data_IF_822304597816
#
_entry.id   IF_822304597816
#
_cell.length_a   1.000
_cell.length_b   1.000
_cell.length_c   1.000
_cell.angle_alpha   90.00
_cell.angle_beta   90.00
_cell.angle_gamma   90.00
#
_symmetry.space_group_name_H-M   'P 1'
#
loop_
_entity.id
_entity.type
_entity.pdbx_description
1 polymer ?
#
# COMPACT_ATOMS: atom_id res chain seq x y z
N UNK A 1 21.26 -15.56 -12.64
CA UNK A 1 19.96 -15.23 -12.96
C UNK A 1 18.95 -15.44 -13.70
N UNK A 2 19.04 -16.76 -14.73
CA UNK A 2 18.31 -17.26 -15.62
C UNK A 2 17.49 -18.52 -15.20
N UNK A 3 17.90 -18.96 -13.75
CA UNK A 3 17.35 -20.04 -12.58
C UNK A 3 16.35 -19.60 -12.18
N UNK A 4 16.12 -18.14 -11.51
CA UNK A 4 14.55 -17.86 -10.76
C UNK A 4 13.75 -17.25 -11.75
N UNK A 5 14.49 -16.87 -12.99
CA UNK A 5 13.05 -16.37 -14.03
C UNK A 5 12.35 -17.96 -14.42
N UNK A 6 13.16 -19.28 -14.42
CA UNK A 6 11.95 -20.38 -14.94
C UNK A 6 11.78 -20.59 -13.83
N UNK A 7 11.52 -20.55 -12.67
CA UNK A 7 11.26 -21.10 -11.39
C UNK A 7 9.95 -20.32 -11.37
N UNK A 8 10.08 -18.80 -11.35
CA UNK A 8 8.68 -18.45 -11.03
C UNK A 8 7.52 -18.45 -12.47
N UNK A 9 8.15 -18.81 -13.55
CA UNK A 9 7.15 -19.00 -14.67
C UNK A 9 6.46 -20.50 -14.39
N UNK A 10 7.41 -21.56 -13.86
CA UNK A 10 6.98 -22.44 -13.72
C UNK A 10 6.01 -22.60 -12.32
N UNK A 11 6.10 -21.79 -11.42
CA UNK A 11 4.85 -21.96 -10.25
C UNK A 11 3.82 -21.10 -11.12
N UNK A 12 3.68 -19.68 -11.76
CA UNK A 12 2.53 -19.27 -12.30
C UNK A 12 1.87 -20.08 -13.39
N UNK A 13 2.36 -20.86 -13.86
CA UNK A 13 2.13 -21.81 -14.74
C UNK A 13 1.27 -23.16 -13.85
N UNK A 14 1.70 -23.32 -12.98
CA UNK A 14 1.02 -24.16 -11.91
C UNK A 14 0.16 -23.54 -11.19
N UNK A 15 0.10 -22.62 -10.91
CA UNK A 15 -1.09 -21.33 -10.33
C UNK A 15 -2.53 -21.64 -11.35
N UNK A 16 -1.98 -21.26 -12.69
CA UNK A 16 -2.97 -21.23 -13.44
C UNK A 16 -3.58 -22.55 -13.48
N UNK A 17 -3.19 -23.87 -13.60
CA UNK A 17 -3.23 -25.33 -13.94
C UNK A 17 -4.45 -25.14 -12.46
N UNK A 18 -3.87 -24.58 -11.50
CA UNK A 18 -4.82 -25.08 -9.90
C UNK A 18 -6.43 -23.55 -9.80
N UNK A 19 -6.49 -23.19 -10.83
CA UNK A 19 -7.60 -22.27 -11.29
C UNK A 19 -7.50 -20.63 -10.81
N UNK A 20 -6.48 -20.49 -10.42
CA UNK A 20 -6.09 -18.88 -9.67
C UNK A 20 -6.00 -18.19 -11.27
N UNK A 21 -7.09 -17.15 -10.98
CA UNK A 21 -6.95 -16.67 -12.61
C UNK A 21 -6.36 -15.05 -12.41
N UNK A 22 -4.59 -15.48 -12.16
CA UNK A 22 -4.12 -14.42 -12.58
C UNK A 22 -2.23 -14.10 -12.58
N UNK A 23 -2.02 -14.78 -13.80
CA UNK A 23 -0.94 -14.85 -14.34
C UNK A 23 -0.23 -13.18 -14.70
N UNK A 24 0.89 -12.96 -13.85
CA UNK A 24 1.62 -11.73 -13.90
C UNK A 24 2.97 -12.23 -14.62
N UNK A 25 3.16 -12.06 -16.06
CA UNK A 25 4.23 -12.17 -16.89
C UNK A 25 5.28 -11.16 -16.65
N UNK A 26 6.41 -10.42 -16.05
CA UNK A 26 7.14 -9.48 -16.34
C UNK A 26 6.32 -8.02 -16.88
N UNK A 27 6.04 -7.53 -16.06
CA UNK A 27 5.37 -5.82 -16.18
C UNK A 27 4.67 -5.88 -17.88
N UNK A 28 4.15 -6.94 -17.81
CA UNK A 28 3.04 -6.85 -19.21
C UNK A 28 1.78 -7.70 -18.32
N UNK A 29 0.96 -6.35 -18.42
CA UNK A 29 -0.19 -6.83 -17.88
C UNK A 29 -1.26 -7.68 -18.81
N UNK A 30 -1.74 -8.72 -19.03
CA UNK A 30 -2.25 -9.20 -20.06
C UNK A 30 -3.23 -10.15 -19.10
N UNK A 31 -4.68 -10.27 -19.28
CA UNK A 31 -5.58 -11.67 -19.28
C UNK A 31 -4.99 -12.62 -19.91
N UNK A 32 -4.63 -13.67 -18.95
CA UNK A 32 -4.62 -15.02 -19.59
C UNK A 32 -6.22 -15.89 -19.83
N UNK A 33 -6.67 -15.99 -20.28
CA UNK A 33 -7.66 -16.90 -20.22
C UNK A 33 -7.65 -18.43 -21.11
N UNK A 34 -6.62 -18.91 -21.55
CA UNK A 34 -6.07 -20.06 -21.77
C UNK A 34 -6.06 -20.98 -20.23
N UNK A 35 -6.14 -22.54 -20.04
CA UNK A 35 -5.94 -23.17 -19.42
C UNK A 35 -5.15 -23.72 -20.72
N UNK A 36 -4.30 -24.21 -19.52
CA UNK A 36 -2.90 -25.40 -20.24
C UNK A 36 -3.39 -26.82 -19.81
N UNK A 37 -3.31 -27.65 -20.76
CA UNK A 37 -3.55 -29.39 -20.36
C UNK A 37 -2.29 -29.62 -19.89
N UNK A 38 -2.56 -30.46 -18.95
CA UNK A 38 -1.67 -31.58 -18.97
C UNK A 38 -0.22 -31.75 -19.44
N UNK A 39 -0.74 -32.12 -20.60
CA UNK A 39 0.44 -32.49 -21.90
C UNK A 39 1.04 -31.69 -22.09
N UNK A 40 0.89 -29.90 -22.15
CA UNK A 40 1.72 -29.00 -22.32
C UNK A 40 2.17 -29.01 -20.83
N UNK A 41 1.91 -29.71 -20.06
CA UNK A 41 2.91 -29.27 -18.37
C UNK A 41 3.87 -30.05 -18.98
N UNK A 42 4.52 -30.90 -19.60
CA UNK A 42 5.42 -31.75 -19.65
C UNK A 42 6.42 -31.56 -20.71
N UNK A 43 6.92 -30.29 -21.10
CA UNK A 43 7.22 -29.73 -21.76
C UNK A 43 7.17 -28.01 -21.76
N UNK A 44 7.59 -27.46 -20.46
CA UNK A 44 7.48 -25.85 -20.00
C UNK A 44 7.99 -25.15 -20.96
N UNK A 45 9.18 -25.58 -21.35
CA UNK A 45 10.02 -24.37 -22.25
C UNK A 45 9.32 -24.54 -23.48
N UNK A 46 8.56 -25.82 -24.12
CA UNK A 46 8.34 -25.86 -25.46
C UNK A 46 6.82 -25.11 -25.35
N UNK A 47 6.22 -25.23 -24.05
CA UNK A 47 5.05 -24.52 -24.28
C UNK A 47 4.80 -22.71 -23.90
N UNK A 48 6.10 -22.49 -23.71
CA UNK A 48 6.18 -21.43 -22.98
C UNK A 48 6.52 -20.07 -23.89
N UNK A 49 7.11 -20.73 -25.06
CA UNK A 49 7.62 -20.27 -26.74
C UNK A 49 6.43 -20.42 -27.75
N UNK A 50 5.54 -20.89 -27.35
CA UNK A 50 4.22 -21.27 -27.88
C UNK A 50 3.16 -20.44 -27.47
N UNK A 51 2.89 -20.28 -26.43
CA UNK A 51 2.34 -19.17 -25.04
C UNK A 51 2.69 -17.67 -25.99
N UNK A 52 3.99 -17.88 -26.03
CA UNK A 52 4.83 -16.38 -26.51
C UNK A 52 4.03 -15.98 -27.45
N UNK A 53 3.96 -16.45 -29.01
CA UNK A 53 3.76 -16.86 -30.16
C UNK A 53 2.38 -16.62 -30.00
N UNK A 54 1.57 -16.81 -29.68
CA UNK A 54 0.30 -17.05 -29.43
C UNK A 54 -0.60 -15.94 -28.40
N UNK A 55 -0.22 -15.28 -28.08
CA UNK A 55 -0.33 -14.24 -26.95
C UNK A 55 -0.05 -12.70 -27.42
N UNK A 56 -1.67 -12.24 -28.18
CA UNK A 56 -1.40 -10.97 -28.83
C UNK A 56 -1.36 -10.01 -27.41
N UNK A 57 -0.69 -9.57 -26.48
CA UNK A 57 -0.38 -8.10 -26.32
C UNK A 57 -1.13 -7.21 -26.59
N UNK A 58 -2.43 -6.64 -26.43
CA UNK A 58 -2.51 -6.07 -26.67
C UNK A 58 -2.18 -4.25 -26.19
N UNK A 59 -1.31 -3.78 -27.07
CA UNK A 59 -0.89 -2.22 -26.70
C UNK A 59 -1.88 -1.49 -26.17
N UNK A 60 -0.77 -0.59 -24.89
CA UNK A 60 -1.60 0.42 -24.33
C UNK A 60 -2.77 1.48 -25.56
N UNK A 61 -2.45 1.07 -25.95
CA UNK A 61 -3.44 2.17 -27.67
C UNK A 61 -4.40 1.82 -27.96
N UNK A 62 -4.91 0.09 -27.52
CA UNK A 62 -6.40 -0.11 -27.56
C UNK A 62 -6.77 -0.40 -26.04
N UNK A 63 -6.53 -0.23 -25.33
CA UNK A 63 -7.58 0.17 -24.01
C UNK A 63 -8.07 1.36 -24.11
N UNK A 64 -9.76 0.84 -23.76
CA UNK A 64 -10.78 2.12 -24.00
C UNK A 64 -10.65 2.88 -23.05
N UNK A 65 -11.16 4.76 -23.75
CA UNK A 65 -10.61 5.86 -22.62
C UNK A 65 -11.14 5.39 -21.30
N UNK A 66 -10.01 5.67 -20.32
CA UNK A 66 -10.89 5.58 -19.31
C UNK A 66 -11.78 7.00 -18.98
N UNK A 67 -13.04 6.43 -18.51
CA UNK A 67 -13.91 7.41 -17.95
C UNK A 67 -13.63 8.29 -17.17
N UNK A 68 -13.65 9.08 -17.20
CA UNK A 68 -13.77 10.54 -16.24
C UNK A 68 -14.13 9.95 -15.03
N UNK A 69 -13.05 10.24 -14.12
CA UNK A 69 -13.89 9.59 -12.36
C UNK A 69 -14.76 11.12 -12.01
N UNK A 70 -15.71 10.44 -11.44
CA UNK A 70 -16.67 11.78 -11.27
C UNK A 70 -16.32 12.28 -9.89
N UNK A 71 -16.93 13.46 -9.72
CA UNK A 71 -16.41 14.47 -8.57
C UNK A 71 -17.08 13.80 -7.52
N UNK A 72 -16.32 13.90 -6.06
CA UNK A 72 -16.38 13.19 -5.01
C UNK A 72 -16.85 14.12 -4.18
N UNK A 73 -17.38 14.31 -3.51
CA UNK A 73 -18.04 15.05 -1.82
C UNK A 73 -16.24 14.90 -0.99
N UNK A 74 -15.78 16.30 -1.00
CA UNK A 74 -14.92 16.43 -0.22
C UNK A 74 -14.97 17.02 1.10
N UNK A 75 -15.94 17.22 1.53
CA UNK A 75 -16.12 17.80 2.98
C UNK A 75 -15.90 17.05 4.31
N UNK A 76 -15.68 17.17 4.95
CA UNK A 76 -15.93 16.59 5.76
C UNK A 76 -16.95 16.13 6.97
N UNK A 77 -16.86 14.79 6.71
CA UNK A 77 -18.51 13.82 7.00
C UNK A 77 -17.73 12.58 7.63
N UNK A 78 -17.40 12.72 8.50
CA UNK A 78 -16.42 11.62 9.88
C UNK A 78 -17.59 11.07 10.15
N UNK A 79 -17.96 9.42 10.30
CA UNK A 79 -18.73 8.17 10.73
C UNK A 79 -17.66 8.08 12.01
N UNK A 80 -17.79 8.34 13.30
CA UNK A 80 -17.54 7.78 14.06
C UNK A 80 -15.91 8.36 14.50
N UNK A 81 -14.90 7.62 15.12
CA UNK A 81 -13.74 8.24 15.43
C UNK A 81 -13.20 7.97 14.36
N UNK A 82 -12.16 8.63 14.36
CA UNK A 82 -11.40 9.11 12.65
C UNK A 82 -9.46 7.91 13.34
N UNK A 83 -9.49 7.21 12.13
CA UNK A 83 -8.05 6.83 12.14
C UNK A 83 -6.86 7.71 10.93
N UNK A 84 -6.14 8.13 11.11
CA UNK A 84 -4.41 8.39 10.75
C UNK A 84 -4.18 7.33 9.91
N UNK A 85 -3.75 6.79 8.86
CA UNK A 85 -2.41 6.20 8.30
C UNK A 85 -1.50 6.77 7.78
N UNK A 86 -0.64 6.72 8.72
CA UNK A 86 0.56 7.41 8.43
C UNK A 86 1.78 6.58 7.54
N UNK A 87 1.63 6.25 5.98
CA UNK A 87 2.60 5.76 5.42
C UNK A 87 3.98 6.59 5.32
N UNK A 88 5.02 5.90 4.43
CA UNK A 88 6.06 6.77 4.64
C UNK A 88 6.74 7.22 3.47
N UNK A 89 5.61 7.49 2.38
CA UNK A 89 6.00 8.69 1.26
C UNK A 89 6.48 9.64 1.21
N UNK A 90 6.98 10.64 0.46
CA UNK A 90 7.49 11.53 -0.03
C UNK A 90 6.27 12.86 0.00
N UNK A 91 5.07 12.33 -0.27
CA UNK A 91 3.93 13.52 -0.41
C UNK A 91 3.96 13.89 0.88
N UNK A 92 4.16 13.14 2.07
CA UNK A 92 3.61 14.12 3.70
C UNK A 92 5.12 14.39 4.32
N UNK A 93 6.37 14.85 3.55
CA UNK A 93 7.60 15.14 3.92
C UNK A 93 7.41 16.80 4.56
N UNK A 94 6.44 17.31 4.10
CA UNK A 94 6.37 18.66 5.02
C UNK A 94 5.49 18.80 5.70
N UNK A 95 4.46 17.49 5.95
CA UNK A 95 3.51 17.94 6.64
C UNK A 95 3.82 17.64 8.71
N UNK A 96 3.58 17.86 9.54
CA UNK A 96 3.99 18.08 10.72
C UNK A 96 2.86 16.82 11.24
N UNK A 97 3.22 16.11 11.55
CA UNK A 97 2.40 15.06 12.53
C UNK A 97 1.87 15.44 14.04
N UNK A 98 2.51 16.25 14.54
CA UNK A 98 2.05 17.05 15.84
C UNK A 98 0.33 17.66 15.59
N UNK A 99 0.11 18.26 13.93
CA UNK A 99 -1.51 18.29 14.24
C UNK A 99 -2.29 17.49 14.15
N UNK A 100 -1.99 16.36 14.39
CA UNK A 100 -3.15 14.58 14.47
C UNK A 100 -2.93 14.43 16.27
N UNK A 101 -2.60 14.84 16.53
CA UNK A 101 -2.41 14.67 17.82
C UNK A 101 -4.04 15.58 18.59
N UNK A 102 -4.61 14.37 19.39
CA UNK A 102 -5.95 13.99 19.66
C UNK A 102 -7.10 14.71 18.95
N UNK A 103 -6.50 14.75 17.28
CA UNK A 103 -7.94 14.41 16.75
C UNK A 103 -8.42 13.31 15.90
N UNK A 104 -7.46 11.81 16.14
CA UNK A 104 -8.03 10.59 15.72
C UNK A 104 -7.17 10.12 16.96
N UNK A 105 -7.23 8.52 16.11
CA UNK A 105 -6.37 7.73 16.13
C UNK A 105 -5.33 7.46 15.11
N UNK A 106 -3.76 7.03 15.70
CA UNK A 106 -2.88 7.43 14.69
C UNK A 106 -2.18 5.82 14.60
N UNK A 107 -1.80 5.71 13.47
CA UNK A 107 -1.63 4.56 12.89
C UNK A 107 -0.23 4.44 12.06
N UNK A 108 0.88 4.78 12.74
CA UNK A 108 1.97 4.60 11.62
C UNK A 108 2.66 3.63 11.52
N UNK A 109 4.02 3.51 11.00
CA UNK A 109 4.51 2.25 10.06
C UNK A 109 6.04 2.15 10.69
N UNK A 110 6.51 0.79 10.52
CA UNK A 110 8.15 0.39 10.46
C UNK A 110 8.56 1.42 11.85
N UNK A 111 9.61 2.49 11.50
CA UNK A 111 10.68 3.12 11.68
C UNK A 111 10.39 4.55 12.44
N UNK A 112 8.87 4.95 11.83
CA UNK A 112 8.57 6.22 12.43
C UNK A 112 8.30 6.75 13.38
N UNK A 113 8.10 5.89 14.44
CA UNK A 113 8.83 6.71 15.97
C UNK A 113 10.20 7.20 15.89
N UNK A 114 11.25 6.34 15.55
CA UNK A 114 12.40 6.28 15.96
C UNK A 114 13.66 7.35 14.89
N UNK A 115 12.71 7.71 14.01
CA UNK A 115 12.77 8.66 12.55
C UNK A 115 12.34 10.30 12.78
N UNK A 116 10.99 9.86 13.13
CA UNK A 116 10.66 11.28 13.25
C UNK A 116 10.32 11.88 14.93
N UNK A 117 10.39 10.95 15.63
CA UNK A 117 10.19 11.49 17.11
C UNK A 117 8.82 12.01 17.11
N UNK A 118 7.80 10.79 16.65
CA UNK A 118 6.34 11.27 16.31
C UNK A 118 5.91 9.40 17.00
N UNK A 119 5.13 9.55 18.34
CA UNK A 119 4.75 8.57 18.21
C UNK A 119 3.11 8.09 18.53
N UNK A 120 3.07 7.09 17.35
CA UNK A 120 1.49 7.00 17.23
C UNK A 120 1.09 6.21 18.13
N UNK A 121 -0.47 6.19 18.17
CA UNK A 121 -1.24 4.88 19.06
C UNK A 121 -1.11 3.41 18.84
N UNK A 122 -0.56 3.41 17.56
CA UNK A 122 -0.33 2.10 17.22
C UNK A 122 0.85 2.20 16.08
N UNK A 123 1.51 1.33 15.92
CA UNK A 123 2.30 0.94 14.66
C UNK A 123 2.29 -0.67 14.08
N UNK A 124 2.27 -0.49 12.64
CA UNK A 124 2.63 -1.74 11.83
C UNK A 124 3.60 -1.66 11.26
N UNK A 125 4.37 -2.77 11.49
CA UNK A 125 5.82 -3.60 10.95
C UNK A 125 4.96 -4.80 10.40
N UNK A 126 5.60 -5.75 9.27
CA UNK A 126 5.34 -7.08 9.00
C UNK A 126 6.45 -7.20 8.34
N UNK A 127 7.64 -6.69 8.14
CA UNK A 127 8.99 -7.19 7.83
C UNK A 127 9.74 -7.87 9.23
N UNK A 128 10.11 -8.79 9.60
CA UNK A 128 10.25 -9.40 11.08
C UNK A 128 11.84 -9.13 11.04
N UNK A 129 12.35 -8.43 10.57
CA UNK A 129 13.90 -7.61 10.73
C UNK A 129 13.80 -6.06 11.02
N UNK A 130 12.52 -5.66 10.78
CA UNK A 130 12.37 -4.58 11.90
C UNK A 130 11.50 -4.62 12.89
N UNK A 131 10.55 -5.81 12.53
CA UNK A 131 10.26 -5.97 13.62
C UNK A 131 11.05 -6.52 14.83
N UNK A 132 11.87 -7.16 14.78
CA UNK A 132 12.70 -7.65 15.57
C UNK A 132 13.82 -6.33 16.05
N UNK A 133 13.93 -5.59 15.26
CA UNK A 133 14.62 -4.23 15.49
C UNK A 133 13.86 -3.21 16.41
N UNK A 134 12.92 -3.27 15.82
CA UNK A 134 12.08 -2.50 17.12
C UNK A 134 11.62 -2.95 18.11
N UNK A 135 11.69 -4.34 18.59
CA UNK A 135 11.90 -4.87 19.80
C UNK A 135 12.97 -4.33 20.80
N UNK A 136 13.90 -4.41 20.69
CA UNK A 136 14.87 -3.87 20.96
C UNK A 136 15.24 -2.35 21.29
N UNK A 137 14.08 -1.25 20.72
CA UNK A 137 14.21 0.05 20.81
C UNK A 137 13.09 0.25 22.32
N UNK A 138 13.43 1.28 23.14
CA UNK A 138 12.53 1.99 23.96
C UNK A 138 11.71 2.42 23.58
N UNK A 139 10.57 1.67 23.52
CA UNK A 139 9.21 2.02 22.90
C UNK A 139 8.23 2.76 24.05
N UNK A 140 7.14 3.20 24.44
CA UNK A 140 5.87 3.68 25.00
C UNK A 140 5.57 2.14 25.50
N UNK A 141 5.26 1.88 27.01
CA UNK A 141 4.24 1.30 27.19
C UNK A 141 2.74 0.78 26.56
N UNK A 142 2.42 2.28 26.37
CA UNK A 142 0.94 2.06 25.49
C UNK A 142 1.44 2.08 24.08
N UNK A 143 2.32 1.93 23.19
CA UNK A 143 2.10 1.93 21.78
C UNK A 143 1.44 0.21 21.49
N UNK A 144 0.80 0.42 20.72
CA UNK A 144 0.30 -1.22 20.30
C UNK A 144 1.11 -1.53 19.06
N UNK A 145 1.93 -2.61 18.94
CA UNK A 145 2.66 -2.95 18.26
C UNK A 145 2.29 -4.37 17.42
N UNK A 146 1.37 -3.73 16.02
CA UNK A 146 0.89 -4.81 14.98
C UNK A 146 2.03 -5.31 14.17
N UNK A 147 1.88 -6.90 13.99
CA UNK A 147 2.69 -7.67 13.23
C UNK A 147 2.13 -8.82 13.09
N UNK A 148 2.31 -9.52 11.77
CA UNK A 148 1.71 -10.89 11.37
C UNK A 148 2.63 -12.12 12.54
N UNK A 149 2.06 -13.30 12.72
CA UNK A 149 2.16 -14.00 13.41
C UNK A 149 3.33 -14.71 12.73
N UNK A 150 4.48 -14.22 12.81
CA UNK A 150 5.73 -15.07 12.17
C UNK A 150 6.76 -15.02 13.22
N UNK A 151 7.22 -16.17 13.13
CA UNK A 151 8.02 -16.45 14.35
C UNK A 151 9.40 -15.95 14.82
N UNK A 152 9.97 -15.76 15.91
CA UNK A 152 11.00 -15.53 15.87
C UNK A 152 11.37 -14.32 17.08
N UNK A 153 10.22 -13.46 17.11
CA UNK A 153 9.99 -12.08 18.01
C UNK A 153 9.40 -12.77 19.39
N UNK A 154 9.45 -12.81 20.33
CA UNK A 154 8.74 -13.08 21.74
C UNK A 154 9.13 -11.63 22.48
N UNK A 155 8.03 -10.73 21.77
CA UNK A 155 7.71 -9.28 22.12
C UNK A 155 6.44 -9.41 22.86
N UNK A 156 5.89 -9.37 24.19
CA UNK A 156 4.85 -9.75 24.48
C UNK A 156 4.21 -7.57 24.31
N UNK A 157 4.81 -7.14 24.20
CA UNK A 157 4.16 -5.68 23.28
C UNK A 157 3.23 -5.77 21.93
N UNK A 158 3.93 -6.73 21.00
CA UNK A 158 3.63 -7.04 19.65
C UNK A 158 2.21 -7.90 19.59
N UNK A 159 1.22 -7.18 19.40
CA UNK A 159 -0.19 -7.49 18.72
C UNK A 159 -0.12 -8.40 17.27
N UNK A 160 -0.62 -10.03 17.60
CA UNK A 160 -0.26 -10.52 16.63
C UNK A 160 -2.17 -10.57 15.86
N UNK A 161 -1.42 -10.06 14.44
CA UNK A 161 -2.74 -10.43 13.68
C UNK A 161 -2.67 -11.83 12.72
N UNK A 162 -4.07 -12.44 12.76
CA UNK A 162 -4.44 -13.67 13.29
C UNK A 162 -4.08 -14.37 11.92
N UNK A 163 -3.87 -13.65 11.11
CA UNK A 163 -3.56 -14.96 10.02
C UNK A 163 -2.48 -13.62 8.85
N UNK A 164 -1.70 -14.25 8.66
CA UNK A 164 -0.94 -13.60 7.74
C UNK A 164 -1.17 -13.64 6.18
N UNK A 165 -1.68 -12.54 5.75
CA UNK A 165 -2.07 -12.06 4.62
C UNK A 165 -1.00 -11.75 3.15
N UNK A 166 0.21 -11.71 3.67
CA UNK A 166 1.60 -11.35 2.83
C UNK A 166 1.16 -9.80 2.55
N UNK A 167 0.76 -9.37 3.18
CA UNK A 167 0.52 -7.75 2.54
C UNK A 167 1.45 -7.01 3.39
N UNK A 168 1.63 -5.74 2.49
CA UNK A 168 2.77 -4.65 3.06
C UNK A 168 2.16 -3.93 4.27
N UNK A 169 2.62 -2.61 4.79
CA UNK A 169 3.00 -2.37 5.99
C UNK A 169 1.46 -1.78 5.89
N UNK A 170 1.66 -0.89 5.20
CA UNK A 170 0.53 0.70 4.97
C UNK A 170 -0.83 -0.42 4.30
N UNK A 171 -1.15 -0.77 3.98
CA UNK A 171 -2.02 -1.56 3.31
C UNK A 171 -3.01 -2.85 4.79
N UNK A 172 -1.83 -3.35 5.13
CA UNK A 172 -2.26 -4.76 6.31
C UNK A 172 -2.65 -3.40 7.33
N UNK A 173 -1.82 -1.91 7.73
CA UNK A 173 -2.43 -1.26 9.26
C UNK A 173 -3.99 -0.70 9.01
N UNK A 174 -4.45 -0.63 7.52
CA UNK A 174 -5.58 -0.11 7.07
C UNK A 174 -6.60 -0.87 7.55
N UNK A 175 -6.35 -2.70 6.96
CA UNK A 175 -6.72 -3.23 7.24
C UNK A 175 -7.50 -3.88 8.70
N UNK A 176 -6.00 -3.83 9.30
CA UNK A 176 -6.35 -3.84 11.29
C UNK A 176 -7.05 -2.04 11.48
N UNK A 177 -7.00 -1.49 11.48
CA UNK A 177 -8.12 0.03 11.68
C UNK A 177 -9.95 -0.85 11.12
N UNK A 178 -9.58 -1.09 10.29
CA UNK A 178 -10.89 -1.49 9.42
C UNK A 178 -11.60 -2.97 10.25
N UNK A 179 -10.76 -4.06 10.50
CA UNK A 179 -11.59 -5.04 10.89
C UNK A 179 -11.25 -5.50 12.28
N UNK A 180 -10.22 -5.08 13.13
CA UNK A 180 -9.68 -4.95 14.38
C UNK A 180 -10.59 -4.37 15.51
N UNK A 181 -10.15 -2.89 14.36
CA UNK A 181 -10.23 -1.36 15.31
C UNK A 181 -11.69 -0.89 14.88
N UNK A 182 -12.80 -1.28 13.95
CA UNK A 182 -13.78 -0.96 13.19
C UNK A 182 -14.47 0.33 13.06
N UNK A 183 -12.73 1.48 12.65
CA UNK A 183 -12.56 2.38 12.27
C UNK A 183 -13.81 2.77 11.12
N UNK A 184 -14.40 3.48 10.41
CA UNK A 184 -15.21 3.92 9.23
C UNK A 184 -14.55 4.78 8.47
N UNK A 185 -13.72 5.67 9.38
CA UNK A 185 -13.24 6.91 8.76
C UNK A 185 -11.81 6.85 8.49
N UNK A 186 -10.92 7.23 7.50
CA UNK A 186 -9.68 6.68 7.52
C UNK A 186 -8.97 8.11 6.70
N UNK A 187 -8.22 8.91 7.24
CA UNK A 187 -7.12 9.46 6.40
C UNK A 187 -5.89 8.72 5.93
N UNK A 188 -5.44 8.71 4.99
CA UNK A 188 -3.98 7.59 4.95
C UNK A 188 -2.79 9.36 4.10
N UNK A 189 -2.18 9.05 4.56
CA UNK A 189 -1.25 9.89 4.42
C UNK A 189 0.36 9.16 4.06
N UNK A 190 1.10 9.90 3.09
CA UNK A 190 2.09 9.09 2.32
C UNK A 190 2.11 7.68 1.58
N UNK A 191 0.34 7.43 1.39
CA UNK A 191 0.76 6.30 0.53
C UNK A 191 0.75 6.51 -0.52
N UNK A 192 2.10 7.03 -1.06
CA UNK A 192 2.40 7.36 -2.83
C UNK A 192 2.63 5.97 -3.52
N UNK A 193 1.77 5.94 -4.61
CA UNK A 193 1.40 4.65 -5.03
C UNK A 193 2.21 4.61 -6.46
N UNK A 194 3.56 5.96 -6.51
CA UNK A 194 4.22 6.52 -7.69
C UNK A 194 5.69 6.50 -7.35
N UNK A 195 6.84 6.30 -8.27
CA UNK A 195 8.17 6.73 -8.05
C UNK A 195 8.22 8.37 -7.59
N UNK A 196 9.47 8.59 -7.49
CA UNK A 196 10.04 10.18 -7.81
C UNK A 196 10.52 10.60 -8.75
N UNK A 197 11.13 11.28 -9.28
CA UNK A 197 12.16 11.57 -9.93
C UNK A 197 13.82 12.01 -9.26
N UNK A 198 14.69 11.77 -10.35
CA UNK A 198 15.90 12.50 -9.64
C UNK A 198 16.07 13.54 -8.49
N UNK A 199 14.81 14.63 -9.01
CA UNK A 199 14.85 15.86 -8.26
C UNK A 199 13.74 15.74 -7.15
N UNK A 200 13.45 14.80 -6.88
CA UNK A 200 12.73 14.28 -5.93
C UNK A 200 11.02 14.50 -5.82
N UNK A 201 10.59 15.12 -6.94
CA UNK A 201 9.24 14.87 -7.52
C UNK A 201 8.69 13.74 -7.42
N UNK A 202 7.46 13.96 -7.14
CA UNK A 202 6.70 12.50 -6.88
C UNK A 202 6.07 12.33 -9.03
N UNK A 203 5.93 11.09 -9.41
CA UNK A 203 5.43 11.02 -10.24
C UNK A 203 5.31 9.78 -11.06
N UNK A 204 4.22 9.99 -12.14
CA UNK A 204 3.56 8.23 -12.42
C UNK A 204 4.67 8.05 -13.18
N UNK A 205 5.00 9.00 -14.50
CA UNK A 205 5.78 8.47 -15.52
C UNK A 205 7.52 8.41 -15.27
N UNK A 206 7.78 9.45 -15.07
CA UNK A 206 8.62 9.63 -14.49
C UNK A 206 9.53 9.31 -13.34
N UNK A 207 8.81 9.19 -12.72
CA UNK A 207 8.99 8.62 -11.26
C UNK A 207 10.13 7.23 -11.32
N UNK A 208 11.45 7.46 -11.03
CA UNK A 208 11.89 5.91 -11.39
C UNK A 208 13.07 5.73 -9.98
N UNK A 209 12.98 6.91 -9.20
CA UNK A 209 13.38 6.71 -7.64
C UNK A 209 12.60 6.16 -6.78
N UNK A 210 13.34 5.60 -5.48
CA UNK A 210 12.21 4.95 -4.67
C UNK A 210 11.76 6.05 -3.71
N UNK A 211 10.17 6.05 -4.14
CA UNK A 211 9.05 7.41 -2.99
C UNK A 211 9.16 6.53 -1.32
N UNK A 212 10.25 6.70 -0.52
CA UNK A 212 10.13 6.65 0.80
C UNK A 212 10.81 7.75 1.22
N UNK A 213 10.45 8.40 2.71
CA UNK A 213 11.04 9.68 3.25
C UNK A 213 12.32 8.75 4.18
N UNK A 214 12.32 7.65 4.17
CA UNK A 214 13.53 7.01 5.74
C UNK A 214 14.57 6.05 4.13
N UNK A 215 14.51 6.55 3.21
CA UNK A 215 15.76 5.71 2.51
C UNK A 215 16.57 6.56 2.75
N UNK A 216 17.88 5.44 2.62
CA UNK A 216 19.15 5.48 3.38
C UNK A 216 19.21 5.66 5.04
N UNK A 217 18.28 5.75 5.38
CA UNK A 217 17.97 5.20 7.09
C UNK A 217 18.26 3.78 6.93
N UNK A 218 18.68 3.39 8.51
CA UNK A 218 18.36 2.42 8.89
C UNK A 218 17.30 1.48 9.03
N UNK A 219 18.15 0.01 8.41
CA UNK A 219 16.63 -0.69 7.98
C UNK A 219 15.85 -0.45 6.68
N UNK A 220 16.08 0.55 6.00
CA UNK A 220 15.65 1.51 4.63
C UNK A 220 16.85 0.57 3.50
N UNK A 221 16.31 0.80 2.35
CA UNK A 221 16.83 0.82 1.37
C UNK A 221 18.11 2.05 1.00
N UNK A 222 19.06 1.71 0.32
CA UNK A 222 19.94 3.12 -0.12
C UNK A 222 19.11 4.50 -0.20
N UNK A 223 19.73 5.65 -0.46
CA UNK A 223 18.83 6.69 -0.93
C UNK A 223 18.67 6.39 -2.63
N UNK A 224 19.69 6.28 -3.34
CA UNK A 224 19.52 6.23 -5.15
C UNK A 224 19.13 4.85 -5.44
N UNK A 225 18.73 4.58 -4.24
CA UNK A 225 17.63 2.94 -4.74
C UNK A 225 15.89 3.19 -5.75
N UNK A 226 16.16 2.53 -6.98
CA UNK A 226 15.29 2.64 -7.88
C UNK A 226 14.38 2.31 -7.15
N UNK A 227 12.75 2.66 -7.84
CA UNK A 227 11.30 2.28 -7.34
C UNK A 227 10.94 0.87 -7.18
N UNK A 228 10.56 0.49 -6.13
CA UNK A 228 9.77 -0.44 -5.96
C UNK A 228 8.45 -1.24 -6.72
N UNK A 229 8.11 -1.99 -7.30
CA UNK A 229 6.98 -2.33 -7.89
C UNK A 229 6.00 -1.82 -6.67
N UNK A 230 4.72 -0.92 -7.10
CA UNK A 230 3.88 -0.55 -6.28
C UNK A 230 2.25 -1.46 -6.11
N UNK A 231 2.33 -2.20 -7.46
CA UNK A 231 1.33 -2.74 -7.69
C UNK A 231 0.83 -3.71 -6.63
N UNK A 232 1.53 -4.37 -5.46
CA UNK A 232 1.37 -4.85 -4.37
C UNK A 232 0.36 -4.30 -3.72
N UNK A 233 0.50 -3.38 -3.09
CA UNK A 233 -0.32 -2.04 -2.18
C UNK A 233 -0.85 -1.70 -2.47
N UNK A 234 -1.14 -0.88 -3.98
CA UNK A 234 -2.30 -0.61 -5.08
C UNK A 234 -2.84 -1.90 -4.98
N UNK A 235 -3.19 -3.00 -5.55
CA UNK A 235 -3.67 -4.12 -5.08
C UNK A 235 -4.67 -4.27 -3.86
N UNK A 236 -3.54 -4.44 -3.25
CA UNK A 236 -4.13 -4.53 -1.41
C UNK A 236 -5.14 -2.83 -0.70
N UNK A 237 -4.68 -2.20 -1.25
CA UNK A 237 -5.62 -0.66 -1.13
C UNK A 237 -7.08 -1.14 -1.87
N UNK A 238 -7.19 -1.14 -3.11
CA UNK A 238 -8.13 -1.96 -3.63
C UNK A 238 -9.11 -3.04 -3.00
N UNK A 239 -8.44 -3.98 -2.23
CA UNK A 239 -9.04 -5.05 -1.90
C UNK A 239 -9.63 -4.45 -0.26
N UNK A 240 -9.19 -3.01 0.13
CA UNK A 240 -9.34 -2.96 1.29
C UNK A 240 -11.00 -2.11 1.14
N UNK A 241 -10.94 -1.06 0.01
CA UNK A 241 -11.98 -0.53 -0.54
C UNK A 241 -13.30 -1.31 -0.52
N UNK A 242 -12.76 -2.08 -1.58
CA UNK A 242 -14.17 -3.11 -1.94
C UNK A 242 -14.78 -3.74 -1.10
N UNK A 243 -13.66 -4.53 0.06
CA UNK A 243 -14.34 -5.53 1.26
C UNK A 243 -15.19 -4.40 2.05
N UNK A 244 -14.97 -2.84 2.45
CA UNK A 244 -15.40 -2.20 3.34
C UNK A 244 -16.31 -1.10 2.78
N UNK A 245 -17.21 -0.86 1.88
CA UNK A 245 -18.32 -0.06 1.12
C UNK A 245 -18.16 0.92 1.78
N UNK A 246 -19.00 0.83 3.29
CA UNK A 246 -19.37 1.84 4.30
C UNK A 246 -18.20 2.72 5.13
N UNK A 247 -16.74 2.23 4.49
CA UNK A 247 -15.85 2.66 5.15
C UNK A 247 -15.34 4.05 4.25
N UNK A 248 -15.24 5.24 4.47
CA UNK A 248 -14.83 6.57 4.38
C UNK A 248 -13.25 6.51 3.81
N UNK A 249 -12.48 6.51 2.56
CA UNK A 249 -11.07 6.58 2.78
C UNK A 249 -10.14 7.85 2.22
N UNK A 250 -9.98 8.82 3.34
CA UNK A 250 -9.61 10.36 2.59
C UNK A 250 -7.80 10.03 2.20
N UNK A 251 -7.78 10.02 0.71
CA UNK A 251 -6.61 9.93 0.70
C UNK A 251 -5.85 11.39 0.30
N UNK A 252 -4.94 11.50 1.37
CA UNK A 252 -4.19 13.14 0.99
C UNK A 252 -2.97 12.75 0.47
N UNK A 253 -3.06 13.44 -0.94
CA UNK A 253 -2.50 13.97 -1.84
C UNK A 253 -1.62 15.51 -2.06
N UNK A 254 -0.34 15.26 -3.08
CA UNK A 254 -0.29 16.90 -3.21
C UNK A 254 -0.76 17.18 -4.20
N UNK A 255 -1.29 18.98 -4.39
CA UNK A 255 -1.80 19.57 -5.27
C UNK A 255 -2.25 18.78 -6.96
N UNK A 256 -1.02 18.58 -7.00
CA UNK A 256 -0.85 17.86 -8.90
C UNK A 256 -0.66 16.64 -8.77
N UNK A 257 -1.45 16.00 -7.69
CA UNK A 257 -1.28 14.39 -7.79
C UNK A 257 -2.94 13.94 -7.21
N UNK A 258 -3.08 12.51 -7.64
CA UNK A 258 -4.26 11.92 -7.72
C UNK A 258 -4.00 10.10 -7.45
N UNK A 259 -4.40 9.62 -7.27
CA UNK A 259 -4.43 7.67 -6.86
C UNK A 259 -4.54 7.51 -8.03
N UNK A 260 -3.88 5.70 -8.46
CA UNK A 260 -4.03 5.47 -9.73
C UNK A 260 -5.93 5.19 -9.86
N UNK A 261 -5.77 4.99 -10.86
CA UNK A 261 -7.54 4.90 -11.77
C UNK A 261 -8.08 3.57 -10.63
N UNK A 262 -7.63 2.55 -10.88
CA UNK A 262 -8.05 1.44 -9.52
C UNK A 262 -8.61 2.52 -8.54
N UNK A 263 -8.32 3.12 -7.95
CA UNK A 263 -8.42 3.53 -6.55
C UNK A 263 -9.93 4.57 -6.70
N UNK A 264 -9.44 5.91 -7.37
CA UNK A 264 -9.76 6.99 -7.06
C UNK A 264 -11.10 6.79 -8.58
N UNK A 265 -11.83 5.11 -9.12
CA UNK A 265 -12.79 5.16 -9.28
C UNK A 265 -13.56 4.51 -8.34
N UNK A 266 -13.51 4.18 -6.93
CA UNK A 266 -14.16 3.69 -5.84
C UNK A 266 -14.95 4.98 -5.34
N UNK A 267 -16.28 4.70 -5.04
CA UNK A 267 -17.14 5.71 -4.33
C UNK A 267 -16.39 5.85 -3.21
N UNK A 268 -15.89 5.08 -2.54
CA UNK A 268 -15.70 5.52 -1.23
C UNK A 268 -14.12 5.51 -0.67
N UNK A 269 -13.45 6.16 -1.83
CA UNK A 269 -12.22 6.63 -1.78
C UNK A 269 -11.78 7.93 -2.50
N UNK A 270 -11.35 8.87 -1.29
CA UNK A 270 -11.28 10.53 -2.40
C UNK A 270 -10.27 10.75 -1.55
N UNK A 271 -9.60 11.50 -2.76
CA UNK A 271 -8.50 12.00 -2.70
C UNK A 271 -8.59 13.66 -2.16
N UNK A 272 -8.02 13.85 -1.50
CA UNK A 272 -7.81 15.89 -0.93
C UNK A 272 -6.78 16.28 -1.13
N UNK A 273 -6.25 17.47 -1.05
CA UNK A 273 -5.08 17.53 -0.72
C UNK A 273 -4.76 18.13 0.67
N UNK A 274 -3.40 18.75 1.13
CA UNK A 274 -3.35 19.00 2.13
C UNK A 274 -3.98 20.24 2.72
N UNK A 275 -4.53 21.37 2.19
CA UNK A 275 -5.34 22.58 2.37
C UNK A 275 -6.58 22.08 3.10
N UNK A 276 -6.93 20.98 1.89
CA UNK A 276 -8.44 20.17 2.16
C UNK A 276 -7.97 19.66 3.46
N UNK A 277 -7.42 18.86 3.62
CA UNK A 277 -6.96 18.28 4.92
C UNK A 277 -6.49 18.81 6.25
N UNK A 278 -6.10 20.31 6.24
CA UNK A 278 -5.89 20.80 7.54
C UNK A 278 -6.94 21.72 7.25
N UNK A 279 -8.26 21.71 6.69
CA UNK A 279 -9.63 22.29 7.05
C UNK A 279 -10.61 21.42 7.64
N UNK A 280 -10.32 20.26 7.25
CA UNK A 280 -10.64 19.11 8.00
C UNK A 280 -10.43 18.43 9.61
N UNK A 281 -9.09 19.07 9.87
CA UNK A 281 -7.99 18.56 10.93
C UNK A 281 -8.24 20.25 12.06
N UNK A 282 -8.93 21.05 11.16
CA UNK A 282 -9.63 22.46 12.19
C UNK A 282 -11.15 21.94 12.71
N UNK A 283 -12.46 21.35 12.15
CA UNK A 283 -13.48 20.60 12.16
C UNK A 283 -13.36 19.50 13.09
N UNK A 284 -12.54 18.72 12.76
CA UNK A 284 -12.36 17.80 14.43
C UNK A 284 -11.83 18.25 15.50
N UNK A 285 -10.94 19.55 15.35
CA UNK A 285 -10.90 19.98 16.74
C UNK A 285 -12.22 21.12 17.26
N UNK A 286 -13.25 21.68 16.19
CA UNK A 286 -13.83 22.55 16.84
C UNK A 286 -14.58 21.38 17.53
N UNK A 287 -15.20 20.31 17.15
CA UNK A 287 -15.89 19.14 17.73
C UNK A 287 -15.77 18.38 18.87
N UNK A 288 -14.21 18.32 19.06
CA UNK A 288 -13.77 17.72 20.41
C UNK A 288 -13.97 19.26 21.84
N UNK A 289 -14.04 20.52 21.37
CA UNK A 289 -14.19 21.43 21.94
C UNK A 289 -15.60 21.40 22.90
#
# INVERSE_FOLDING_TARGET
MAGRRAQWRLASAQAAVRGETTVSLFGKTGEVSAWLTPEQLTDPKKTLAEFEKTVKFSSRANLPPVEPVPPKDTEYKPEGEVCFIIANGESRRNFDLNKLKGKGYTFGMNVLPVVENFWPDALMSVDIATVKWLSEKDVPAKLEHWSYPRGGVKDPRIKRIAKDWGWSSGPTATRVALEYKKFKTLYILGMDFFGITPEGIVDEKKGSKLNNMYKGKERYRKANSDRTYFGNWLNQMVTNTTNHPNANFYHVVLDNQSSPNKLAQKTNWIDINYSKFEEHLQEMAKRAS
#
